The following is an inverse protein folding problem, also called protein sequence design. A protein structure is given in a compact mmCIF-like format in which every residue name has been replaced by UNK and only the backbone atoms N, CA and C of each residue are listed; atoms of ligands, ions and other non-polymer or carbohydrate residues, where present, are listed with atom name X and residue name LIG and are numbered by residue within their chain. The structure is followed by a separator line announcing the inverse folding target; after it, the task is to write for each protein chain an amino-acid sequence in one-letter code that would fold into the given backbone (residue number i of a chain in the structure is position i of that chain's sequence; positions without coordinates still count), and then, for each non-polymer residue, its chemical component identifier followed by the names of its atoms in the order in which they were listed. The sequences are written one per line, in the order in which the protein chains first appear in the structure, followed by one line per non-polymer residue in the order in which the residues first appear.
data_IF_340290807868
#
_entry.id   IF_340290807868
#
_cell.length_a   1.000
_cell.length_b   1.000
_cell.length_c   1.000
_cell.angle_alpha   90.00
_cell.angle_beta   90.00
_cell.angle_gamma   90.00
#
_symmetry.space_group_name_H-M   'P 1'
#
loop_
_entity.id
_entity.type
_entity.pdbx_description
1 polymer ?
#
# COMPACT_ATOMS: atom_id res chain seq x y z
N UNK A 1 7.48 10.13 3.59
CA UNK A 1 8.00 9.50 1.96
C UNK A 1 7.54 10.72 1.04
N UNK A 2 5.90 10.73 0.80
CA UNK A 2 5.36 11.79 -0.50
C UNK A 2 5.73 12.97 -0.18
N UNK A 3 5.50 13.57 1.09
CA UNK A 3 5.85 14.86 1.29
C UNK A 3 7.18 14.73 0.99
N UNK A 4 8.32 14.12 1.02
CA UNK A 4 9.53 14.39 0.71
C UNK A 4 10.39 13.85 -0.46
N UNK A 5 9.16 13.38 -1.65
CA UNK A 5 9.84 12.93 -2.42
C UNK A 5 10.45 11.88 -2.45
N UNK A 6 10.45 10.90 -1.57
CA UNK A 6 11.48 10.07 -1.22
C UNK A 6 11.05 8.95 -1.90
N UNK A 7 10.06 8.76 -2.49
CA UNK A 7 9.77 7.35 -3.39
C UNK A 7 10.64 6.67 -4.08
N UNK A 8 11.25 7.05 -5.07
CA UNK A 8 12.82 6.35 -5.36
C UNK A 8 13.63 5.64 -4.27
N UNK A 9 13.62 6.69 -3.49
CA UNK A 9 14.75 6.09 -2.65
C UNK A 9 14.14 4.62 -1.86
N UNK A 10 12.71 5.30 -1.14
CA UNK A 10 11.83 3.91 -0.77
C UNK A 10 12.00 2.77 -1.42
N UNK A 11 11.87 2.61 -3.12
CA UNK A 11 12.24 2.13 -3.94
C UNK A 11 13.61 1.18 -4.24
N UNK A 12 14.40 2.18 -3.80
CA UNK A 12 16.20 1.31 -3.96
C UNK A 12 16.17 0.96 -2.69
N UNK A 13 15.52 1.31 -1.55
CA UNK A 13 16.30 0.91 -0.54
C UNK A 13 15.75 -0.68 -0.26
N UNK A 14 14.05 -0.53 -0.79
CA UNK A 14 13.49 -2.25 -0.48
C UNK A 14 14.34 -3.00 -1.33
N UNK A 15 14.14 -2.62 -2.50
CA UNK A 15 15.37 -3.70 -3.54
C UNK A 15 16.60 -4.29 -3.43
N UNK A 16 17.77 -3.10 -2.89
CA UNK A 16 19.05 -3.78 -2.69
C UNK A 16 19.22 -4.25 -1.70
N UNK A 17 18.19 -4.31 -0.25
CA UNK A 17 18.62 -4.20 1.01
C UNK A 17 17.53 -5.56 0.98
N UNK A 18 16.81 -6.07 0.41
CA UNK A 18 15.58 -7.20 -0.02
C UNK A 18 14.63 -6.97 1.20
N UNK A 19 14.34 -5.70 1.58
CA UNK A 19 13.41 -5.40 2.21
C UNK A 19 11.59 -5.12 1.55
N UNK A 20 10.89 -5.95 2.30
CA UNK A 20 9.33 -5.68 1.60
C UNK A 20 9.02 -5.13 2.33
N UNK A 21 8.35 -4.18 1.24
CA UNK A 21 7.40 -2.75 1.31
C UNK A 21 5.94 -2.65 1.20
N UNK A 22 5.44 -2.44 2.21
CA UNK A 22 4.06 -2.49 2.31
C UNK A 22 3.39 -1.20 2.21
N UNK A 23 2.34 -0.87 1.18
CA UNK A 23 1.85 0.60 1.44
C UNK A 23 0.61 0.45 2.43
N UNK A 24 0.56 1.53 3.42
CA UNK A 24 -0.65 1.77 4.24
C UNK A 24 -1.80 2.58 3.45
N UNK A 25 -2.90 2.01 3.61
CA UNK A 25 -4.53 2.24 2.81
C UNK A 25 -4.17 3.98 3.39
N UNK A 26 -3.84 4.86 2.54
CA UNK A 26 -4.06 6.29 2.88
C UNK A 26 -4.34 7.07 1.06
N UNK A 27 -4.67 8.21 1.30
CA UNK A 27 -5.18 9.06 0.06
C UNK A 27 -4.38 8.88 -1.03
N UNK A 28 -2.95 8.55 -1.16
CA UNK A 28 -2.07 8.08 -2.00
C UNK A 28 -1.04 7.10 -1.82
N UNK A 29 -1.29 5.95 -2.95
CA UNK A 29 0.33 5.20 -3.05
C UNK A 29 1.30 5.95 -3.32
N UNK A 30 2.24 5.16 -2.32
CA UNK A 30 3.37 5.89 -1.95
C UNK A 30 4.57 4.66 -3.69
N UNK A 31 4.26 3.70 -3.63
CA UNK A 31 5.52 3.00 -4.64
C UNK A 31 4.31 2.36 -5.34
N UNK A 32 4.61 3.16 -6.57
CA UNK A 32 4.05 2.31 -8.03
C UNK A 32 3.82 0.62 -8.00
N UNK A 33 2.73 0.22 -8.51
CA UNK A 33 2.99 -1.76 -8.18
C UNK A 33 3.81 -2.33 -9.20
N UNK A 34 4.18 -1.36 -9.95
CA UNK A 34 5.29 -1.82 -10.88
C UNK A 34 7.14 -2.69 -10.09
N UNK A 35 6.90 -1.69 -8.69
CA UNK A 35 8.26 -1.74 -7.67
C UNK A 35 8.35 -3.24 -7.50
N UNK A 36 9.42 -4.07 -7.70
CA UNK A 36 9.44 -5.15 -7.06
C UNK A 36 9.30 -5.31 -5.41
N UNK A 37 9.93 -4.46 -5.48
CA UNK A 37 9.84 -4.61 -3.25
C UNK A 37 8.35 -4.69 -3.21
N UNK A 38 7.52 -3.36 -3.94
CA UNK A 38 6.13 -3.76 -3.15
C UNK A 38 5.17 -4.65 -3.08
N UNK A 39 4.96 -5.02 -1.74
CA UNK A 39 4.53 -6.46 -1.42
C UNK A 39 2.60 -6.24 -1.80
N UNK A 40 2.51 -5.06 -1.23
CA UNK A 40 0.75 -4.42 -1.23
C UNK A 40 0.44 -3.84 -0.11
N UNK A 41 -0.96 -3.94 0.25
CA UNK A 41 -1.71 -3.09 1.43
C UNK A 41 -1.21 -3.82 2.75
N UNK A 42 -0.57 -2.90 3.90
CA UNK A 42 -0.37 -3.26 5.19
C UNK A 42 -1.85 -2.90 5.76
N UNK A 43 -2.73 -4.07 5.64
CA UNK A 43 -3.90 -4.50 6.06
C UNK A 43 -4.41 -5.49 5.59
N UNK A 44 -4.79 -6.61 6.64
CA UNK A 44 -5.09 -7.65 6.79
C UNK A 44 -6.18 -8.06 6.07
N UNK A 45 -7.36 -6.94 5.64
CA UNK A 45 -8.65 -7.05 5.46
C UNK A 45 -8.51 -7.67 4.17
N UNK A 46 -8.00 -6.42 3.30
CA UNK A 46 -7.79 -6.00 2.00
C UNK A 46 -6.76 -7.30 1.20
N UNK A 47 -5.23 -7.32 2.45
CA UNK A 47 -4.36 -8.02 1.57
C UNK A 47 -4.33 -8.70 2.64
N UNK A 48 -4.26 -10.36 2.69
CA UNK A 48 -4.09 -11.09 3.69
C UNK A 48 -2.83 -11.58 4.06
N UNK A 49 -1.77 -11.73 2.88
CA UNK A 49 -0.71 -11.65 3.38
C UNK A 49 -0.17 -11.00 4.32
N UNK A 50 -0.18 -9.70 4.30
CA UNK A 50 0.00 -8.68 5.14
C UNK A 50 -0.24 -8.89 6.07
N UNK A 51 -1.02 -9.91 7.27
CA UNK A 51 -1.41 -10.55 8.48
C UNK A 51 -0.26 -11.36 8.86
N UNK A 52 0.24 -12.55 7.70
CA UNK A 52 1.77 -13.39 7.85
C UNK A 52 2.70 -12.36 8.34
N UNK A 53 2.76 -11.47 7.16
CA UNK A 53 4.21 -10.54 7.01
C UNK A 53 4.57 -9.56 8.52
N UNK A 54 3.13 -9.22 9.27
CA UNK A 54 3.11 -8.87 10.91
C UNK A 54 3.55 -9.73 11.82
N UNK A 55 2.71 -10.84 11.20
CA UNK A 55 3.23 -11.94 12.92
C UNK A 55 4.76 -12.67 12.54
N UNK A 56 4.81 -12.74 11.57
CA UNK A 56 6.37 -13.15 11.42
C UNK A 56 7.63 -12.14 11.24
N UNK A 57 7.15 -11.02 11.42
CA UNK A 57 8.42 -9.73 11.61
C UNK A 57 9.17 -9.65 12.89
N UNK A 58 10.37 -9.72 12.52
CA UNK A 58 11.21 -9.23 14.20
C UNK A 58 11.18 -7.30 13.87
N UNK A 59 11.41 -7.06 13.23
CA UNK A 59 11.80 -5.25 12.75
C UNK A 59 11.00 -4.91 12.05
N UNK A 60 9.83 -3.96 12.36
CA UNK A 60 8.86 -3.36 11.23
C UNK A 60 9.39 -1.62 11.84
N UNK A 61 9.88 -1.11 10.30
CA UNK A 61 10.34 0.56 9.84
C UNK A 61 8.85 0.92 9.18
N UNK A 62 8.07 1.98 10.05
CA UNK A 62 7.23 2.85 9.55
C UNK A 62 7.74 4.02 9.38
N UNK A 63 7.76 4.49 7.82
CA UNK A 63 8.59 5.49 7.58
C UNK A 63 7.54 6.89 7.18
N UNK A 64 6.99 7.89 7.70
CA UNK A 64 6.18 8.94 7.35
C UNK A 64 5.19 8.61 7.57
N UNK A 65 4.97 7.59 8.23
CA UNK A 65 3.08 6.86 8.75
C UNK A 65 2.75 7.51 9.95
N UNK A 66 1.39 7.18 10.33
CA UNK A 66 0.86 7.07 12.21
C UNK A 66 0.43 5.92 12.51
N UNK A 67 0.77 5.92 13.71
CA UNK A 67 0.31 4.69 14.24
C UNK A 67 -1.25 5.49 14.61
N UNK A 68 -2.01 5.22 13.74
CA UNK A 68 -3.84 5.35 13.88
C UNK A 68 -4.54 4.16 13.83
N UNK A 69 -5.76 4.45 13.86
CA UNK A 69 -6.43 3.12 13.83
C UNK A 69 -6.41 1.97 13.03
N UNK A 70 -5.76 2.21 11.61
CA UNK A 70 -5.72 1.57 10.80
C UNK A 70 -4.38 0.64 11.03
N UNK A 71 -3.46 1.16 11.41
CA UNK A 71 -2.12 0.53 12.52
C UNK A 71 -2.51 -0.28 13.65
N UNK A 72 -3.62 -0.27 14.08
CA UNK A 72 -4.27 -0.32 15.41
C UNK A 72 -3.23 0.25 16.69
N UNK A 73 -3.02 1.62 16.24
CA UNK A 73 -1.98 2.30 17.53
C UNK A 73 -1.22 1.56 17.86
N UNK A 74 -0.33 0.42 16.77
CA UNK A 74 1.34 -0.02 17.27
C UNK A 74 0.58 -0.77 18.48
N UNK A 75 -0.66 -1.54 18.67
CA UNK A 75 -0.58 -2.36 19.30
C UNK A 75 -0.36 -3.92 18.97
N UNK A 76 -0.64 -5.04 19.90
CA UNK A 76 -1.15 -6.18 19.57
C UNK A 76 -2.58 -6.39 19.66
N UNK A 77 -2.72 -7.80 18.51
CA UNK A 77 -2.14 -8.21 17.88
C UNK A 77 -1.57 -8.03 16.48
N UNK A 78 -1.85 -7.03 15.69
CA UNK A 78 -1.77 -6.38 14.60
C UNK A 78 0.09 -6.40 14.60
N UNK A 79 0.75 -5.58 15.46
CA UNK A 79 2.40 -5.72 16.07
C UNK A 79 2.11 -6.74 16.93
N UNK A 80 3.11 -7.89 16.60
CA UNK A 80 3.64 -8.67 17.75
C UNK A 80 4.66 -8.14 19.09
N UNK A 81 4.12 -8.46 20.45
CA UNK A 81 5.14 -8.01 21.04
C UNK A 81 6.72 -8.64 21.02
N UNK A 82 6.59 -9.51 20.04
CA UNK A 82 8.26 -10.46 19.32
C UNK A 82 9.03 -9.12 18.56
N UNK A 83 7.95 -8.32 17.82
CA UNK A 83 8.22 -7.60 16.83
C UNK A 83 9.17 -5.78 17.18
N UNK A 84 10.26 -5.33 16.84
CA UNK A 84 10.60 -4.10 17.12
C UNK A 84 9.77 -3.47 16.82
N UNK A 85 9.14 -2.19 16.76
CA UNK A 85 8.52 -1.49 16.19
C UNK A 85 9.58 -0.31 15.76
N UNK A 86 9.79 0.30 14.88
CA UNK A 86 10.36 1.69 15.10
C UNK A 86 9.48 2.79 13.81
N UNK A 87 9.15 4.02 14.42
CA UNK A 87 8.40 4.84 13.57
C UNK A 87 9.46 6.01 13.63
N UNK A 88 9.77 6.64 12.10
CA UNK A 88 10.55 7.47 11.34
C UNK A 88 9.52 8.43 10.59
N UNK A 89 9.77 9.52 11.73
CA UNK A 89 8.99 10.97 10.89
C UNK A 89 9.31 12.35 10.91
N UNK A 90 9.07 12.59 10.15
CA UNK A 90 9.84 13.90 9.93
C UNK A 90 9.84 15.44 10.94
N UNK A 91 8.70 14.99 11.18
CA UNK A 91 8.02 16.29 12.45
C UNK A 91 7.63 15.87 13.39
N UNK A 92 8.04 16.91 14.53
CA UNK A 92 7.62 16.85 16.39
C UNK A 92 6.28 16.29 16.66
N UNK A 93 5.52 16.62 15.68
CA UNK A 93 3.79 16.72 15.84
C UNK A 93 3.24 14.74 15.58
N UNK A 94 4.13 14.57 14.36
CA UNK A 94 3.90 13.13 14.09
C UNK A 94 4.68 11.78 15.04
N UNK A 95 6.25 12.82 15.62
CA UNK A 95 6.52 11.30 16.30
C UNK A 95 5.35 11.10 17.82
N UNK A 96 4.94 12.49 18.46
CA UNK A 96 4.06 12.18 19.31
C UNK A 96 3.04 11.54 18.89
N UNK A 97 2.16 11.71 17.81
CA UNK A 97 1.58 10.51 17.47
C UNK A 97 1.54 9.37 17.65
N UNK A 98 2.72 8.50 17.46
CA UNK A 98 3.70 7.28 17.26
C UNK A 98 4.01 7.06 18.47
N UNK A 99 3.99 7.78 19.82
CA UNK A 99 4.88 6.94 21.21
C UNK A 99 5.00 5.99 21.55
N UNK A 100 3.84 5.18 20.82
CA UNK A 100 3.50 3.70 21.04
C UNK A 100 4.59 2.67 20.55
N UNK A 101 5.51 2.93 19.66
CA UNK A 101 6.28 2.64 18.85
C UNK A 101 7.46 2.22 19.55
N UNK A 102 8.38 1.12 19.64
CA UNK A 102 9.44 0.84 20.59
C UNK A 102 10.66 2.08 20.46
N UNK A 103 10.87 2.17 19.15
CA UNK A 103 11.65 3.42 18.92
C UNK A 103 10.86 4.55 17.55
N UNK A 104 11.42 5.88 18.19
CA UNK A 104 11.29 6.88 18.01
C UNK A 104 11.90 7.72 17.32
N UNK A 105 12.28 8.09 15.61
CA UNK A 105 13.52 8.74 15.07
C UNK A 105 13.12 9.66 14.26
N UNK A 106 13.12 11.24 14.66
CA UNK A 106 12.50 12.38 13.84
C UNK A 106 14.21 12.33 13.48
N UNK A 107 13.26 12.20 11.80
CA UNK A 107 14.49 12.10 10.53
C UNK A 107 13.39 12.30 9.20
N UNK A 108 13.81 13.23 8.36
CA UNK A 108 13.18 13.41 7.00
C UNK A 108 13.39 12.27 6.96
N UNK A 109 12.16 11.86 6.11
CA UNK A 109 12.17 10.02 5.19
C UNK A 109 13.13 10.06 4.54
N UNK A 110 13.56 10.75 3.76
CA UNK A 110 14.63 10.79 2.54
C UNK A 110 16.08 10.57 2.83
N UNK A 111 16.64 11.25 3.83
CA UNK A 111 17.74 11.21 4.80
C UNK A 111 18.05 9.81 5.25
N UNK A 112 17.14 9.49 5.75
CA UNK A 112 16.58 8.04 6.49
C UNK A 112 16.94 7.04 5.27
N UNK A 113 16.44 7.10 4.38
CA UNK A 113 16.42 5.94 3.36
C UNK A 113 17.53 5.86 2.83
N UNK A 114 18.10 6.92 2.30
CA UNK A 114 19.46 7.00 1.88
C UNK A 114 20.18 6.53 2.90
N UNK A 115 20.47 6.72 3.86
CA UNK A 115 21.26 6.55 5.22
C UNK A 115 21.33 4.97 5.05
N UNK A 116 19.96 3.97 5.28
CA UNK A 116 19.69 2.96 5.19
C UNK A 116 20.67 2.18 4.03
N UNK A 117 20.16 2.91 2.56
CA UNK A 117 21.07 2.60 1.48
C UNK A 117 22.45 2.42 1.33
N UNK A 118 23.13 3.47 2.30
CA UNK A 118 24.20 3.16 2.47
C UNK A 118 25.50 2.63 3.11
N UNK A 119 24.51 2.15 4.38
CA UNK A 119 24.67 1.00 5.38
C UNK A 119 24.64 0.08 5.11
N UNK A 120 23.83 -0.42 3.29
CA UNK A 120 23.56 -1.82 2.83
C UNK A 120 24.70 -2.12 1.89
N UNK A 121 25.18 -0.62 1.28
CA UNK A 121 26.18 -0.69 0.32
C UNK A 121 27.82 -0.80 0.91
N UNK A 122 27.50 -0.36 1.96
CA UNK A 122 29.30 -0.23 3.13
C UNK A 122 29.01 -1.78 3.83
N UNK A 123 28.18 -2.71 3.46
CA UNK A 123 27.88 -4.37 4.31
C UNK A 123 27.99 -3.76 5.89
N UNK A 124 27.53 -2.63 6.61
CA UNK A 124 26.96 -2.65 7.83
C UNK A 124 25.33 -3.33 7.85
N UNK A 125 24.40 -3.41 7.02
CA UNK A 125 23.47 -4.02 7.26
C UNK A 125 23.56 -4.75 6.21
N UNK A 126 22.92 -6.63 6.05
CA UNK A 126 22.90 -7.66 5.09
C UNK A 126 21.71 -8.06 5.55
N UNK A 127 20.11 -8.10 5.36
CA UNK A 127 19.22 -8.67 5.67
C UNK A 127 19.15 -10.08 4.79
N UNK A 128 18.76 -10.78 5.14
CA UNK A 128 18.12 -12.01 4.56
C UNK A 128 17.06 -12.17 3.47
N UNK A 129 17.43 -12.24 2.22
CA UNK A 129 16.43 -11.99 0.91
C UNK A 129 15.88 -12.99 0.98
N UNK A 130 15.57 -13.78 1.71
CA UNK A 130 14.61 -15.06 1.86
C UNK A 130 13.61 -14.44 2.51
N UNK A 131 13.67 -13.58 3.63
CA UNK A 131 12.37 -12.69 3.75
C UNK A 131 11.43 -11.97 2.78
N UNK A 132 12.03 -11.40 2.20
CA UNK A 132 11.74 -10.71 0.67
C UNK A 132 10.98 -11.84 -0.59
N UNK A 133 12.42 -13.07 -0.65
CA UNK A 133 11.65 -13.35 -1.70
C UNK A 133 10.43 -14.30 -1.30
N UNK A 134 10.35 -14.79 -0.32
CA UNK A 134 8.97 -15.47 0.93
C UNK A 134 7.19 -14.26 0.50
N UNK A 135 7.77 -13.26 0.78
CA UNK A 135 6.84 -12.06 0.92
C UNK A 135 5.95 -12.01 -0.87
N UNK A 136 7.12 -11.92 -1.37
CA UNK A 136 6.75 -12.02 -3.29
C UNK A 136 6.04 -13.48 -3.49
N UNK A 137 6.40 -14.94 -2.92
CA UNK A 137 5.59 -16.15 -3.28
C UNK A 137 3.92 -15.65 -2.99
N UNK A 138 4.08 -15.34 -1.75
CA UNK A 138 2.57 -14.43 -0.76
C UNK A 138 1.96 -14.01 -1.45
N UNK A 139 2.25 -13.09 -2.46
CA UNK A 139 1.62 -12.26 -3.23
C UNK A 139 1.38 -13.03 -4.33
N UNK A 140 2.05 -13.25 -4.92
CA UNK A 140 2.06 -14.41 -6.25
C UNK A 140 0.87 -14.99 -5.79
N UNK A 141 0.47 -15.96 -4.88
CA UNK A 141 -0.08 -17.31 -4.62
C UNK A 141 -1.11 -16.31 -4.40
N UNK A 142 -1.64 -15.10 -3.42
CA UNK A 142 -2.52 -14.83 -2.85
C UNK A 142 -3.32 -13.79 -4.23
N UNK A 143 -2.97 -12.66 -5.33
CA UNK A 143 -3.30 -12.55 -6.44
C UNK A 143 -3.75 -14.16 -7.27
N UNK A 144 -3.22 -15.04 -7.22
CA UNK A 144 -4.07 -16.21 -8.48
C UNK A 144 -4.94 -16.65 -7.22
N UNK A 145 -5.23 -16.45 -6.33
CA UNK A 145 -6.20 -17.01 -5.29
C UNK A 145 -7.30 -16.35 -5.54
N UNK A 146 -7.43 -15.25 -5.39
CA UNK A 146 -8.10 -13.96 -5.56
C UNK A 146 -9.20 -13.79 -6.50
N UNK A 147 -8.12 -13.93 -7.86
CA UNK A 147 -8.89 -13.55 -9.27
C UNK A 147 -9.46 -14.95 -9.19
N UNK A 148 -8.80 -16.39 -9.00
CA UNK A 148 -9.71 -17.79 -9.20
C UNK A 148 -11.29 -17.68 -8.14
N UNK A 149 -11.05 -17.39 -6.95
CA UNK A 149 -11.67 -16.94 -5.97
C UNK A 149 -13.38 -16.12 -6.20
N UNK A 150 -13.15 -15.37 -7.25
CA UNK A 150 -14.44 -14.11 -7.69
C UNK A 150 -14.91 -15.03 -8.59
N UNK A 151 -13.91 -15.33 -9.90
CA UNK A 151 -14.32 -16.27 -10.93
C UNK A 151 -15.60 -17.67 -10.30
N UNK A 152 -14.74 -18.30 -9.33
CA UNK A 152 -16.17 -18.99 -9.08
C UNK A 152 -17.43 -18.93 -7.96
N UNK A 153 -17.07 -17.88 -7.58
CA UNK A 153 -17.94 -16.93 -6.72
C UNK A 153 -19.12 -16.65 -8.24
N UNK A 154 -19.03 -15.84 -9.19
CA UNK A 154 -19.43 -15.06 -10.27
C UNK A 154 -20.16 -16.63 -11.14
N UNK A 155 -19.47 -17.55 -11.04
CA UNK A 155 -20.25 -18.68 -11.70
C UNK A 155 -21.15 -19.60 -10.77
N UNK A 156 -21.56 -19.20 -9.80
CA UNK A 156 -22.13 -19.90 -8.64
C UNK A 156 -23.73 -19.46 -9.34
N UNK A 157 -24.50 -20.45 -9.41
CA UNK A 157 -26.21 -20.44 -9.71
C UNK A 157 -26.90 -19.03 -8.70
N UNK A 158 -26.02 -18.95 -7.75
CA UNK A 158 -27.12 -18.32 -6.30
C UNK A 158 -26.62 -16.82 -6.89
N UNK A 159 -25.43 -16.69 -7.31
CA UNK A 159 -24.53 -15.47 -8.34
C UNK A 159 -25.74 -14.73 -8.81
N UNK A 160 -26.59 -15.78 -9.95
CA UNK A 160 -27.61 -15.18 -11.09
C UNK A 160 -27.22 -14.51 -11.91
N UNK A 161 -26.07 -13.81 -12.32
CA UNK A 161 -25.46 -13.35 -13.67
C UNK A 161 -25.64 -11.61 -12.77
N UNK A 162 -25.21 -11.36 -11.53
CA UNK A 162 -24.95 -9.97 -10.93
C UNK A 162 -23.27 -9.92 -11.77
N UNK A 163 -23.07 -8.36 -11.01
CA UNK A 163 -21.43 -7.65 -11.36
C UNK A 163 -21.29 -7.99 -10.23
N UNK A 164 -20.39 -8.89 -9.75
CA UNK A 164 -19.28 -9.11 -8.95
C UNK A 164 -18.40 -7.68 -8.67
N UNK A 165 -18.81 -6.95 -7.43
CA UNK A 165 -17.75 -5.54 -7.18
C UNK A 165 -16.18 -5.55 -7.49
N UNK A 166 -15.50 -6.69 -7.36
CA UNK A 166 -14.24 -7.03 -7.12
C UNK A 166 -14.05 -6.65 -8.78
N UNK A 167 -14.92 -7.95 -9.91
CA UNK A 167 -14.88 -7.96 -11.04
C UNK A 167 -14.97 -6.85 -11.79
N UNK A 168 -16.40 -5.56 -11.72
CA UNK A 168 -16.50 -4.35 -11.59
C UNK A 168 -15.31 -3.53 -11.76
N UNK A 169 -14.39 -3.47 -10.84
CA UNK A 169 -13.13 -2.72 -9.99
C UNK A 169 -12.40 -3.24 -11.17
N UNK A 170 -12.05 -4.37 -11.00
CA UNK A 170 -10.78 -4.93 -12.11
C UNK A 170 -11.39 -4.38 -13.80
N UNK A 171 -12.37 -4.90 -14.39
CA UNK A 171 -12.68 -4.35 -15.42
C UNK A 171 -12.63 -3.02 -15.75
N UNK A 172 -12.76 -2.37 -15.02
CA UNK A 172 -12.38 -0.32 -14.89
C UNK A 172 -11.20 -0.15 -15.41
N UNK A 173 -10.26 -0.82 -14.24
CA UNK A 173 -8.93 -0.87 -14.25
C UNK A 173 -8.14 -1.25 -15.53
N UNK A 174 -8.78 -1.86 -15.71
CA UNK A 174 -8.42 -3.21 -17.19
C UNK A 174 -8.67 -1.87 -18.44
N UNK A 175 -9.73 -1.20 -18.62
CA UNK A 175 -10.45 -0.22 -19.28
C UNK A 175 -9.23 1.26 -19.31
N UNK A 176 -8.62 1.55 -17.97
CA UNK A 176 -8.00 2.61 -18.14
C UNK A 176 -7.08 2.12 -19.28
N UNK A 177 -5.73 3.57 -19.25
CA UNK A 177 -4.42 3.25 -19.57
C UNK A 177 -3.21 3.54 -18.40
N UNK A 178 -1.92 3.53 -18.82
CA UNK A 178 -1.11 4.01 -17.94
C UNK A 178 -0.90 5.40 -17.87
N UNK A 179 -0.47 5.50 -16.38
CA UNK A 179 -0.47 7.19 -16.31
C UNK A 179 -2.14 8.00 -16.41
N UNK A 180 -3.43 7.00 -16.54
CA UNK A 180 -4.82 7.85 -15.81
C UNK A 180 -4.61 7.22 -14.57
N UNK A 181 -5.35 8.61 -14.34
CA UNK A 181 -5.73 8.39 -12.48
C UNK A 181 -7.13 8.07 -12.02
N UNK A 182 -7.00 7.18 -10.86
CA UNK A 182 -8.14 6.60 -10.60
C UNK A 182 -8.77 7.53 -9.52
N UNK A 183 -10.14 7.79 -8.84
CA UNK A 183 -10.55 8.17 -7.72
C UNK A 183 -11.48 6.94 -7.25
N UNK A 184 -11.53 6.82 -6.03
CA UNK A 184 -12.32 6.02 -5.59
C UNK A 184 -13.16 6.69 -4.50
N UNK A 185 -14.39 6.48 -4.22
CA UNK A 185 -15.10 6.54 -3.29
C UNK A 185 -16.17 6.20 -2.79
N UNK A 186 -17.02 6.38 -2.26
CA UNK A 186 -18.37 5.41 -1.39
C UNK A 186 -17.58 4.40 -0.25
N UNK A 187 -18.19 3.50 0.40
CA UNK A 187 -18.33 2.24 1.54
C UNK A 187 -17.27 0.80 0.85
N UNK A 188 -18.16 0.36 0.69
CA UNK A 188 -17.72 -1.02 -0.29
C UNK A 188 -17.05 -1.17 -0.88
N UNK A 189 -17.26 0.00 -1.85
CA UNK A 189 -16.21 0.08 -3.19
C UNK A 189 -15.02 0.67 -2.80
N UNK A 190 -14.96 1.60 -2.00
CA UNK A 190 -13.35 1.69 -1.79
C UNK A 190 -12.32 0.51 -1.43
N UNK A 191 -13.09 -0.05 -0.68
CA UNK A 191 -12.54 -1.62 -0.18
C UNK A 191 -12.05 -2.70 -1.42
N UNK A 192 -12.85 -3.00 -2.73
CA UNK A 192 -13.42 -3.67 -3.61
C UNK A 192 -11.87 -2.82 -4.79
N UNK A 193 -11.60 -1.53 -4.86
CA UNK A 193 -11.20 -0.72 -5.70
C UNK A 193 -9.83 -1.12 -5.47
N UNK A 194 -9.54 -0.71 -3.69
CA UNK A 194 -7.99 -0.90 -3.44
C UNK A 194 -7.72 -2.37 -3.87
N UNK A 195 -7.85 -3.58 -3.37
CA UNK A 195 -7.73 -4.09 -3.79
C UNK A 195 -7.85 -4.78 -5.27
N UNK A 196 -8.43 -4.11 -6.06
CA UNK A 196 -8.44 -4.45 -7.51
C UNK A 196 -7.21 -3.44 -8.01
N UNK A 197 -6.85 -2.57 -7.45
CA UNK A 197 -5.46 -1.62 -7.89
C UNK A 197 -4.54 -2.91 -7.23
N UNK A 198 -4.31 -3.41 -6.12
CA UNK A 198 -3.14 -4.12 -6.36
C UNK A 198 -2.96 -5.75 -7.04
N UNK A 199 -3.98 -5.97 -7.12
CA UNK A 199 -4.00 -7.06 -8.48
C UNK A 199 -3.60 -6.33 -9.80
N UNK A 200 -4.15 -5.54 -10.23
CA UNK A 200 -3.78 -5.06 -11.64
C UNK A 200 -2.62 -4.68 -11.72
N UNK A 201 -2.10 -3.72 -10.64
CA UNK A 201 -0.98 -3.20 -10.68
C UNK A 201 0.68 -4.41 -10.21
N UNK A 202 -0.08 -5.55 -9.80
CA UNK A 202 0.68 -6.95 -9.71
C UNK A 202 0.74 -7.55 -11.31
N UNK A 203 -0.37 -7.25 -11.75
CA UNK A 203 0.17 -7.73 -13.24
C UNK A 203 0.88 -6.51 -14.25
N UNK A 204 0.75 -5.58 -13.62
CA UNK A 204 2.39 -4.29 -14.44
C UNK A 204 0.97 -2.88 -14.78
N UNK A 205 0.21 -3.12 -14.28
CA UNK A 205 -0.73 -1.50 -14.23
C UNK A 205 -0.05 -0.25 -13.74
N UNK A 206 0.02 0.62 -14.44
CA UNK A 206 0.75 1.87 -13.82
C UNK A 206 -0.10 3.19 -13.86
N UNK A 207 -0.73 3.51 -12.59
CA UNK A 207 -1.76 4.41 -12.41
C UNK A 207 -1.30 5.26 -12.32
N UNK A 208 -1.39 7.32 -12.97
CA UNK A 208 -0.47 8.32 -12.92
C UNK A 208 -0.98 8.99 -11.81
N UNK A 209 -1.91 8.15 -10.32
CA UNK A 209 -2.32 8.43 -8.97
C UNK A 209 -3.70 8.19 -9.07
N UNK A 210 -3.69 7.80 -7.75
CA UNK A 210 -4.92 7.32 -6.56
C UNK A 210 -5.47 8.27 -5.52
N UNK A 211 -6.79 8.86 -5.93
CA UNK A 211 -7.29 9.31 -4.66
C UNK A 211 -8.40 8.85 -4.03
N UNK A 212 -8.14 8.85 -3.08
CA UNK A 212 -9.71 8.00 -2.26
C UNK A 212 -9.62 9.00 -0.53
N UNK A 213 -10.47 8.68 0.29
CA UNK A 213 -11.41 9.60 1.16
C UNK A 213 -10.36 9.24 2.38
N UNK A 214 -9.18 8.35 2.41
CA UNK A 214 -8.35 8.31 3.70
C UNK A 214 -8.63 8.33 4.81
N UNK A 215 -8.06 8.34 5.69
CA UNK A 215 -8.38 8.21 7.31
C UNK A 215 -9.69 8.47 7.54
N UNK A 216 -10.03 9.41 6.82
CA UNK A 216 -11.56 9.73 7.89
C UNK A 216 -12.97 9.33 6.89
N UNK A 217 -12.22 8.23 6.07
CA UNK A 217 -13.24 7.46 4.82
C UNK A 217 -14.49 8.62 4.87
N UNK A 218 -14.29 9.59 4.35
CA UNK A 218 -15.43 10.79 4.22
C UNK A 218 -16.76 10.15 2.48
N UNK A 219 -17.51 9.95 2.96
CA UNK A 219 -18.40 9.58 1.48
C UNK A 219 -18.53 10.94 0.75
N UNK A 220 -18.84 11.15 -0.41
CA UNK A 220 -19.36 11.87 -1.29
C UNK A 220 -18.12 13.22 -1.89
N UNK A 221 -16.99 12.79 -1.29
CA UNK A 221 -15.63 13.48 -1.83
C UNK A 221 -15.30 13.19 -3.50
N UNK A 222 -15.75 11.84 -3.83
CA UNK A 222 -15.30 11.41 -4.99
C UNK A 222 -15.50 12.35 -6.39
N UNK A 223 -16.47 13.21 -6.37
CA UNK A 223 -16.84 14.03 -7.51
C UNK A 223 -15.81 15.23 -7.73
N UNK A 224 -15.67 16.17 -6.02
CA UNK A 224 -14.89 16.75 -6.11
C UNK A 224 -13.18 16.72 -6.42
N UNK A 225 -12.96 15.06 -5.92
CA UNK A 225 -11.43 15.01 -6.03
C UNK A 225 -11.35 14.50 -7.68
N UNK A 226 -12.01 13.71 -8.28
CA UNK A 226 -12.17 13.91 -9.41
C UNK A 226 -11.72 14.90 -10.75
N UNK A 227 -12.98 15.75 -9.84
CA UNK A 227 -13.10 17.48 -10.63
C UNK A 227 -11.36 17.81 -10.43
N UNK A 228 -11.12 17.83 -9.38
CA UNK A 228 -9.57 18.59 -9.41
C UNK A 228 -8.63 18.12 -10.06
N UNK A 229 -8.38 16.57 -9.26
CA UNK A 229 -7.46 15.62 -10.51
C UNK A 229 -7.52 16.55 -12.17
N UNK A 230 -8.85 16.37 -12.79
CA UNK A 230 -8.64 16.54 -13.81
C UNK A 230 -8.10 17.84 -14.36
N UNK A 231 -8.69 18.88 -13.11
CA UNK A 231 -8.24 20.48 -13.45
C UNK A 231 -6.62 20.34 -13.24
N UNK A 232 -5.99 19.81 -12.36
CA UNK A 232 -4.22 20.01 -12.51
C UNK A 232 -3.79 18.70 -13.39
N UNK A 233 -4.14 17.53 -13.60
CA UNK A 233 -3.72 16.58 -15.07
C UNK A 233 -4.50 16.67 -16.11
N UNK A 234 -4.76 18.22 -16.52
CA UNK A 234 -5.41 18.32 -17.87
C UNK A 234 -5.68 17.05 -19.19
N UNK A 235 -4.11 16.74 -19.41
CA UNK A 235 -4.01 15.76 -19.89
C UNK A 235 -4.18 14.10 -20.02
N UNK A 236 -4.41 14.02 -18.42
CA UNK A 236 -4.74 12.56 -17.96
C UNK A 236 -6.34 12.31 -18.38
N UNK A 237 -6.81 10.81 -18.21
CA UNK A 237 -8.08 10.53 -18.22
C UNK A 237 -8.07 10.57 -16.40
N UNK A 238 -8.91 10.90 -15.72
CA UNK A 238 -9.61 10.55 -14.50
C UNK A 238 -10.59 9.85 -14.26
N UNK A 239 -10.70 8.84 -13.82
CA UNK A 239 -12.02 7.59 -13.81
C UNK A 239 -12.40 7.54 -12.24
N UNK A 240 -13.45 8.02 -11.96
CA UNK A 240 -14.04 7.62 -10.48
C UNK A 240 -15.00 6.81 -10.58
N UNK A 241 -14.54 6.04 -9.34
CA UNK A 241 -15.51 4.44 -9.33
C UNK A 241 -16.52 4.88 -7.65
#
# INVERSE_FOLDING_TARGET
VWWSGGEALLEEAGRSLGIPIFNIPYHQKLLGEECEAYMGLADAHQYHPSADAFNDSDLILMIGARLDNQMNFGNAPLFPATTTLCCINGSHEEIDFNRAADVTLLSDPGAFLQALIDAGKSGSIAPDRSWYDLNRQRRDAWVTKMIADVEAEAATPEFGGRIHPMQLALDVQQAMSDGDWLVIDGGNTHFWSEIAVNLAGHNGRKLGGILHPGTFSMLGVGVSFAVSAKNVHPDKNVVLI
#
